data_IF_918292923924
#
_entry.id   IF_918292923924
#
_cell.length_a   1.000
_cell.length_b   1.000
_cell.length_c   1.000
_cell.angle_alpha   90.00
_cell.angle_beta   90.00
_cell.angle_gamma   90.00
#
_symmetry.space_group_name_H-M   'P 1'
#
loop_
_entity.id
_entity.type
_entity.pdbx_description
1 polymer ?
#
# COMPACT_ATOMS: atom_id res chain seq x y z
N UNK A 1 -26.17 -17.61 -56.93
CA UNK A 1 -27.39 -18.38 -57.01
C UNK A 1 -27.98 -17.91 -55.90
N UNK A 2 -29.29 -16.96 -55.72
CA UNK A 2 -30.05 -16.39 -54.74
C UNK A 2 -30.93 -17.28 -54.00
N UNK A 3 -31.11 -17.62 -52.88
CA UNK A 3 -32.31 -17.80 -52.15
C UNK A 3 -31.84 -17.48 -50.65
N UNK A 4 -32.37 -17.54 -49.79
CA UNK A 4 -33.95 -17.10 -49.73
C UNK A 4 -34.84 -16.21 -48.77
N UNK A 5 -35.30 -15.32 -49.03
CA UNK A 5 -36.21 -14.36 -47.77
C UNK A 5 -36.68 -15.18 -46.64
N UNK A 6 -36.61 -14.86 -45.51
CA UNK A 6 -38.18 -14.27 -44.37
C UNK A 6 -38.21 -14.69 -43.59
N UNK A 7 -37.99 -13.98 -42.24
CA UNK A 7 -39.03 -13.92 -40.90
C UNK A 7 -38.56 -15.02 -40.00
N UNK A 8 -37.89 -14.30 -38.85
CA UNK A 8 -38.65 -14.76 -37.35
C UNK A 8 -38.15 -13.24 -36.70
N UNK A 9 -39.26 -12.40 -36.58
CA UNK A 9 -38.55 -11.45 -35.09
C UNK A 9 -39.03 -12.62 -33.88
N UNK A 10 -38.01 -12.70 -32.45
CA UNK A 10 -38.31 -12.98 -31.29
C UNK A 10 -37.85 -11.95 -30.32
N UNK A 11 -38.13 -11.05 -30.30
CA UNK A 11 -38.63 -10.66 -28.64
C UNK A 11 -38.53 -11.38 -27.62
N UNK A 12 -37.69 -11.43 -27.05
CA UNK A 12 -37.59 -11.86 -25.55
C UNK A 12 -37.79 -10.97 -24.83
N UNK A 13 -38.88 -10.59 -23.77
CA UNK A 13 -38.74 -10.18 -22.68
C UNK A 13 -37.70 -10.62 -21.73
N UNK A 14 -37.48 -9.60 -20.33
CA UNK A 14 -37.71 -9.99 -19.28
C UNK A 14 -36.61 -10.14 -18.27
N UNK A 15 -35.76 -9.69 -17.52
CA UNK A 15 -34.80 -10.17 -16.20
C UNK A 15 -33.74 -10.15 -16.95
N UNK A 16 -32.71 -9.21 -16.20
CA UNK A 16 -32.70 -9.37 -14.84
C UNK A 16 -32.06 -8.13 -14.37
N UNK A 17 -32.41 -7.23 -13.70
CA UNK A 17 -31.54 -5.96 -12.46
C UNK A 17 -31.15 -7.07 -11.73
N UNK A 18 -30.00 -7.41 -12.37
CA UNK A 18 -28.49 -7.80 -11.08
C UNK A 18 -28.15 -6.47 -10.86
N UNK A 19 -29.06 -5.77 -9.45
CA UNK A 19 -28.61 -4.85 -8.27
C UNK A 19 -27.48 -6.26 -7.82
N UNK A 20 -26.34 -6.40 -8.50
CA UNK A 20 -25.40 -7.10 -7.70
C UNK A 20 -24.78 -6.35 -6.51
N UNK A 21 -25.64 -6.52 -5.62
CA UNK A 21 -25.26 -6.32 -3.95
C UNK A 21 -23.06 -6.43 -4.06
N UNK A 22 -22.83 -4.80 -4.14
CA UNK A 22 -21.75 -4.71 -3.79
C UNK A 22 -21.46 -5.31 -2.58
N UNK A 23 -20.76 -6.26 -2.10
CA UNK A 23 -20.77 -6.31 -0.61
C UNK A 23 -20.66 -5.18 -0.58
N UNK A 24 -21.04 -4.28 0.37
CA UNK A 24 -20.34 -3.25 1.36
C UNK A 24 -19.14 -4.00 2.27
N UNK A 25 -17.95 -3.66 1.69
CA UNK A 25 -16.66 -4.24 2.56
C UNK A 25 -17.18 -3.30 3.64
N UNK A 26 -17.17 -4.59 4.84
CA UNK A 26 -17.62 -4.42 5.65
C UNK A 26 -16.13 -3.39 6.37
N UNK A 27 -16.08 -2.02 6.68
CA UNK A 27 -14.96 -1.49 7.06
C UNK A 27 -14.79 -1.89 8.16
N UNK A 28 -13.00 -2.65 7.87
CA UNK A 28 -12.70 -3.11 9.13
C UNK A 28 -11.87 -2.36 9.86
N UNK A 29 -12.01 -2.32 11.46
CA UNK A 29 -11.52 -2.05 12.15
C UNK A 29 -9.85 -1.44 11.79
N UNK A 30 -9.27 -0.66 10.88
CA UNK A 30 -8.30 0.19 10.73
C UNK A 30 -7.65 1.20 11.54
N UNK A 31 -6.57 1.31 11.89
CA UNK A 31 -5.61 1.69 12.67
C UNK A 31 -4.57 2.63 11.95
N UNK A 32 -3.77 3.52 12.24
CA UNK A 32 -2.21 3.87 11.72
C UNK A 32 -1.55 4.00 12.50
N UNK A 33 -0.05 3.09 11.59
CA UNK A 33 1.14 3.23 12.82
C UNK A 33 2.38 3.93 12.08
N UNK A 34 2.49 5.20 12.64
CA UNK A 34 3.82 6.04 12.50
C UNK A 34 4.83 5.61 13.26
N UNK A 35 6.23 5.44 12.71
CA UNK A 35 7.74 5.53 12.92
C UNK A 35 8.62 6.48 12.35
N UNK A 36 9.59 6.96 13.42
CA UNK A 36 10.42 7.43 12.09
C UNK A 36 11.83 7.55 13.02
N UNK A 37 12.81 7.81 11.96
CA UNK A 37 13.89 7.63 11.93
C UNK A 37 14.67 9.09 11.77
N UNK A 38 15.78 9.56 12.33
CA UNK A 38 16.64 10.50 12.06
C UNK A 38 17.92 9.99 10.95
N UNK A 39 17.96 10.17 9.69
CA UNK A 39 19.03 10.21 8.68
C UNK A 39 20.14 11.50 9.60
N UNK A 40 21.01 11.22 9.39
CA UNK A 40 21.97 12.03 10.05
C UNK A 40 23.47 11.68 9.63
N UNK A 41 24.51 12.56 10.16
CA UNK A 41 25.98 12.16 9.36
C UNK A 41 26.81 11.91 10.96
N UNK A 42 27.63 11.12 11.08
CA UNK A 42 28.61 11.37 11.86
C UNK A 42 30.13 11.11 11.62
N UNK A 43 30.68 11.99 11.53
CA UNK A 43 32.02 12.06 10.98
C UNK A 43 32.03 12.47 9.37
N UNK A 44 31.28 12.28 8.84
CA UNK A 44 30.91 12.19 7.50
C UNK A 44 29.96 11.20 7.38
N UNK A 45 29.99 9.95 7.70
CA UNK A 45 29.23 8.85 7.15
C UNK A 45 27.95 8.75 7.52
N UNK A 46 27.41 8.07 6.76
CA UNK A 46 25.69 8.23 6.88
C UNK A 46 25.44 7.17 7.96
N UNK A 47 24.06 7.74 8.91
CA UNK A 47 23.61 7.21 9.99
C UNK A 47 22.31 7.23 9.98
N UNK A 48 21.43 6.13 10.38
CA UNK A 48 20.29 5.89 10.94
C UNK A 48 19.83 5.95 11.98
N UNK A 49 19.08 6.46 12.66
CA UNK A 49 18.66 6.81 14.27
C UNK A 49 17.45 6.41 14.68
N UNK A 50 17.03 5.10 15.40
CA UNK A 50 17.91 4.37 16.40
C UNK A 50 18.50 3.71 14.83
N UNK A 51 19.60 2.91 15.41
CA UNK A 51 20.09 2.20 14.13
C UNK A 51 19.42 0.71 13.78
N UNK A 52 19.98 0.62 12.29
CA UNK A 52 18.46 -0.46 11.91
C UNK A 52 19.67 -1.17 11.12
N UNK A 53 19.32 -3.11 10.91
CA UNK A 53 20.35 -3.23 10.37
C UNK A 53 20.12 -3.15 8.43
N UNK A 54 21.09 -3.55 7.61
CA UNK A 54 21.09 -3.53 6.17
C UNK A 54 20.86 -1.97 6.09
N UNK A 55 20.84 -0.83 6.54
CA UNK A 55 20.03 0.42 6.70
C UNK A 55 18.84 0.49 5.97
N UNK A 56 18.53 -0.37 6.14
CA UNK A 56 16.28 -0.50 6.16
C UNK A 56 16.17 -0.46 7.22
N UNK A 57 14.85 0.33 6.99
CA UNK A 57 13.57 0.73 8.17
C UNK A 57 12.70 0.01 8.10
N UNK A 58 11.55 -0.25 8.76
CA UNK A 58 10.52 -0.87 8.36
C UNK A 58 9.40 -0.67 9.51
N UNK A 59 8.03 -0.36 9.17
CA UNK A 59 7.04 -0.56 9.73
C UNK A 59 6.21 -1.46 9.28
N UNK A 60 5.52 -1.66 10.45
CA UNK A 60 4.86 -3.15 10.63
C UNK A 60 3.85 -2.59 11.24
N UNK A 61 2.49 -3.08 10.97
CA UNK A 61 1.30 -4.00 11.75
C UNK A 61 1.46 -4.32 13.05
N UNK A 62 0.42 -4.10 13.70
CA UNK A 62 0.36 -4.97 15.18
C UNK A 62 -0.03 -6.40 14.81
N UNK A 63 0.80 -7.38 15.27
CA UNK A 63 0.14 -8.69 15.28
C UNK A 63 0.19 -8.92 13.67
N UNK A 64 -0.64 -10.10 13.01
CA UNK A 64 -0.56 -10.58 11.99
C UNK A 64 -1.47 -9.66 11.01
N UNK A 65 -1.96 -8.81 11.76
CA UNK A 65 -2.86 -7.63 10.64
C UNK A 65 -2.25 -6.81 9.70
N UNK A 66 -3.21 -6.69 8.65
CA UNK A 66 -2.76 -6.63 6.72
C UNK A 66 -2.60 -4.81 6.87
N UNK A 67 -1.43 -4.39 5.99
CA UNK A 67 -1.00 -3.39 5.58
C UNK A 67 -2.09 -2.90 4.34
N UNK A 68 -2.92 -2.13 4.41
CA UNK A 68 -4.07 -1.50 3.60
C UNK A 68 -3.33 -0.44 2.31
N UNK A 69 -2.50 0.82 2.94
CA UNK A 69 -1.81 1.96 2.63
C UNK A 69 -0.77 2.59 3.43
N UNK A 70 -0.25 3.29 2.70
CA UNK A 70 1.61 3.62 3.46
C UNK A 70 2.09 5.02 3.03
N UNK A 71 2.32 5.76 3.51
CA UNK A 71 3.03 6.91 2.87
C UNK A 71 4.27 7.51 3.75
N UNK A 72 5.37 8.24 3.20
CA UNK A 72 6.34 9.09 3.83
C UNK A 72 6.36 10.34 4.10
N UNK A 73 6.36 10.87 4.97
CA UNK A 73 6.63 12.65 5.09
C UNK A 73 7.47 13.22 4.17
N UNK A 74 7.95 12.69 3.53
CA UNK A 74 9.10 13.52 2.43
C UNK A 74 9.31 11.71 1.39
N UNK A 75 9.12 11.98 0.51
CA UNK A 75 9.21 11.13 -1.11
C UNK A 75 11.15 11.14 -0.96
N UNK A 76 11.84 12.56 -1.32
CA UNK A 76 13.12 12.60 -1.46
C UNK A 76 13.97 11.86 -0.49
N UNK A 77 13.29 11.53 0.79
CA UNK A 77 13.81 10.71 1.99
C UNK A 77 13.96 9.15 1.51
N UNK A 78 13.46 8.45 0.42
CA UNK A 78 13.25 7.22 -0.21
C UNK A 78 13.72 6.52 -1.34
N UNK A 79 14.93 5.89 -0.99
CA UNK A 79 15.66 5.81 -2.40
C UNK A 79 15.27 4.18 -3.00
N UNK A 80 14.71 3.32 -2.27
CA UNK A 80 13.96 2.19 -2.67
C UNK A 80 12.63 1.79 -1.43
N UNK A 81 12.08 1.06 -1.64
CA UNK A 81 11.20 0.38 -1.05
C UNK A 81 9.98 -0.85 -1.53
N UNK A 82 9.68 -1.77 -1.03
CA UNK A 82 9.20 -2.85 -0.92
C UNK A 82 8.17 -3.05 0.15
N UNK A 83 6.99 -3.77 -0.23
CA UNK A 83 5.82 -4.79 0.38
C UNK A 83 6.49 -5.87 1.19
N UNK A 84 6.05 -6.13 2.69
CA UNK A 84 6.71 -7.01 3.00
C UNK A 84 5.91 -8.52 2.52
N UNK A 85 6.71 -9.77 2.63
CA UNK A 85 5.80 -10.70 1.91
C UNK A 85 4.80 -11.43 2.07
N UNK A 86 4.69 -10.71 4.21
CA UNK A 86 3.53 -11.40 4.91
C UNK A 86 2.58 -10.53 4.77
N UNK A 87 2.84 -9.21 3.85
CA UNK A 87 1.74 -8.39 3.92
C UNK A 87 1.37 -7.47 4.75
N UNK A 88 2.17 -7.46 6.12
CA UNK A 88 1.78 -6.70 7.32
C UNK A 88 2.62 -5.22 7.36
N UNK A 89 3.21 -4.73 6.49
CA UNK A 89 4.21 -3.57 6.74
C UNK A 89 5.19 -3.37 5.27
N UNK A 90 6.03 -2.24 5.19
CA UNK A 90 6.76 -1.82 4.29
C UNK A 90 8.16 -1.57 4.53
N UNK A 91 8.94 -1.79 3.92
CA UNK A 91 10.42 -1.86 4.22
C UNK A 91 11.01 -0.57 3.51
N UNK A 92 12.05 0.27 3.68
CA UNK A 92 12.15 1.32 3.06
C UNK A 92 13.71 1.41 3.18
N UNK A 93 14.91 1.77 2.01
CA UNK A 93 15.98 2.15 1.90
C UNK A 93 15.34 3.77 2.10
N UNK A 94 16.32 4.06 2.96
CA UNK A 94 16.37 5.92 3.18
C UNK A 94 17.21 6.53 2.02
N UNK A 95 16.99 7.81 1.34
CA UNK A 95 18.07 8.50 0.67
C UNK A 95 18.65 9.40 1.75
N UNK A 96 19.89 9.39 1.46
CA UNK A 96 20.65 10.54 2.14
C UNK A 96 21.22 11.68 1.37
N UNK A 97 20.02 13.09 1.77
CA UNK A 97 20.20 13.89 1.25
C UNK A 97 21.88 15.26 0.94
N UNK A 98 22.32 14.22 2.15
CA UNK A 98 23.42 15.75 2.36
C UNK A 98 22.81 16.43 3.91
N UNK A 99 22.05 16.23 3.93
CA UNK A 99 21.29 17.13 5.28
C UNK A 99 20.66 15.95 6.67
N UNK A 100 20.94 16.88 8.10
CA UNK A 100 20.25 16.07 8.96
C UNK A 100 18.80 16.12 8.73
N UNK A 101 18.04 15.17 8.47
CA UNK A 101 16.55 15.09 8.17
C UNK A 101 15.66 13.70 9.08
N UNK A 102 14.30 13.84 9.19
CA UNK A 102 13.67 13.21 9.67
C UNK A 102 13.17 12.49 9.08
N UNK A 103 12.79 11.08 8.58
CA UNK A 103 12.21 10.17 8.37
C UNK A 103 11.04 9.49 8.70
N UNK A 104 9.73 9.94 8.46
CA UNK A 104 8.52 9.28 9.02
C UNK A 104 7.88 8.71 8.39
N UNK A 105 7.45 7.38 8.41
CA UNK A 105 6.98 6.17 7.53
C UNK A 105 5.58 6.13 8.24
N UNK A 106 4.46 6.30 8.10
CA UNK A 106 2.76 6.24 8.38
C UNK A 106 2.25 4.95 7.19
N UNK A 107 2.03 4.13 8.15
CA UNK A 107 1.64 2.66 7.77
C UNK A 107 -0.48 2.60 8.08
N UNK A 108 -1.39 2.37 7.01
CA UNK A 108 -2.94 1.99 8.04
C UNK A 108 -2.55 0.59 7.86
N UNK A 109 -3.67 0.06 8.69
CA UNK A 109 -3.55 -0.85 8.99
C UNK A 109 -5.09 -1.71 8.94
N UNK A 110 -5.52 -2.59 8.91
CA UNK A 110 -6.92 -3.22 8.72
C UNK A 110 -7.21 -4.67 9.45
N UNK A 111 -7.34 -4.98 10.87
CA UNK A 111 -7.43 -6.16 11.73
C UNK A 111 -7.95 -7.50 10.66
N UNK A 112 -7.18 -8.12 10.36
CA UNK A 112 -7.54 -9.55 9.45
C UNK A 112 -8.32 -10.17 10.55
#
# INVERSE_FOLDING_TARGET
MVAMRTIVALLVAAGSLLLGSAPAAADGDTYMVSRSWKLTYSHGDPRIVPHVEDDVVESTCHNDDQMTDWRVNDEDLVAEWWEKADGTGVQVRPEFTGETEILEITIRCEKA
#
